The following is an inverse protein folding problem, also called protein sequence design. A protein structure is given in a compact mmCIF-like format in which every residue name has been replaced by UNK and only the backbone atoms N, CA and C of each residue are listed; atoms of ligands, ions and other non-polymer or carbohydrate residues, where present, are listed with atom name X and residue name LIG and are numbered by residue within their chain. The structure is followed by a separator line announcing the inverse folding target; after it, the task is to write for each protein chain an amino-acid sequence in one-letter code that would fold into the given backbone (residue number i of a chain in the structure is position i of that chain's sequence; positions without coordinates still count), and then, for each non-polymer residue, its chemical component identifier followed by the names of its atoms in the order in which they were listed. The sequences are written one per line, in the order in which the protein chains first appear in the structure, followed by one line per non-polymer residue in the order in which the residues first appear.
data_IF_006817444983
#
_entry.id   IF_006817444983
#
_cell.length_a   1.000
_cell.length_b   1.000
_cell.length_c   1.000
_cell.angle_alpha   90.00
_cell.angle_beta   90.00
_cell.angle_gamma   90.00
#
_symmetry.space_group_name_H-M   'P 1'
#
loop_
_entity.id
_entity.type
_entity.pdbx_description
1 polymer ?
#
# COMPACT_ATOMS: atom_id res chain seq x y z
N UNK A 1 11.19 0.07 8.17
CA UNK A 1 10.08 -0.87 9.02
C UNK A 1 8.66 -0.23 9.29
N UNK A 2 8.92 1.16 9.26
CA UNK A 2 7.93 1.45 10.15
C UNK A 2 6.83 2.33 8.44
N UNK A 3 7.00 2.90 7.55
CA UNK A 3 6.18 2.76 6.97
C UNK A 3 5.51 1.39 6.44
N UNK A 4 6.11 0.58 6.35
CA UNK A 4 6.02 -0.88 6.00
C UNK A 4 4.99 -1.11 7.26
N UNK A 5 5.19 -1.55 8.24
CA UNK A 5 4.24 -1.40 9.34
C UNK A 5 3.10 -1.03 9.00
N UNK A 6 3.11 0.80 8.82
CA UNK A 6 1.86 0.98 8.59
C UNK A 6 1.07 0.68 7.30
N UNK A 7 1.38 0.04 5.74
CA UNK A 7 1.11 -0.12 4.92
C UNK A 7 0.32 -1.68 5.36
N UNK A 8 1.31 -2.01 5.72
CA UNK A 8 0.81 -3.69 6.67
C UNK A 8 -0.95 -3.43 7.61
N UNK A 9 -0.95 -2.47 8.42
CA UNK A 9 -1.92 -2.16 9.12
C UNK A 9 -2.91 -1.47 8.58
N UNK A 10 -3.11 -0.78 7.34
CA UNK A 10 -3.95 -0.37 6.77
C UNK A 10 -4.64 -1.78 5.35
N UNK A 11 -3.37 -2.40 5.14
CA UNK A 11 -4.28 -3.79 4.56
C UNK A 11 -4.94 -4.98 5.57
N UNK A 12 -4.66 -5.42 6.47
CA UNK A 12 -4.97 -5.69 7.91
C UNK A 12 -6.88 -5.21 7.98
N UNK A 13 -6.96 -3.53 8.20
CA UNK A 13 -7.91 -3.21 8.76
C UNK A 13 -8.97 -2.67 7.58
N UNK A 14 -8.12 -3.14 6.11
CA UNK A 14 -8.74 -3.49 4.92
C UNK A 14 -10.03 -4.57 4.80
N UNK A 15 -9.23 -5.44 5.04
CA UNK A 15 -9.32 -7.16 5.32
C UNK A 15 -10.68 -7.46 6.17
N UNK A 16 -10.00 -7.20 7.54
CA UNK A 16 -10.80 -7.16 8.98
C UNK A 16 -12.09 -6.27 9.36
N UNK A 17 -11.94 -5.24 9.19
CA UNK A 17 -12.64 -3.99 9.72
C UNK A 17 -11.57 -3.34 10.81
N UNK A 18 -11.79 -1.80 10.81
CA UNK A 18 -11.09 -0.94 11.76
C UNK A 18 -11.34 -1.90 13.46
N UNK A 19 -10.70 -1.20 14.36
CA UNK A 19 -11.06 -1.28 15.75
C UNK A 19 -10.00 -1.61 16.09
N UNK A 20 -9.66 -1.18 17.87
CA UNK A 20 -8.35 -0.78 18.16
C UNK A 20 -8.03 -2.54 18.47
N UNK A 21 -8.40 -3.52 18.94
CA UNK A 21 -8.59 -4.76 18.97
C UNK A 21 -7.53 -5.27 18.04
N UNK A 22 -8.09 -5.33 16.88
CA UNK A 22 -7.28 -5.98 15.51
C UNK A 22 -6.72 -4.80 14.99
N UNK A 23 -5.96 -3.63 15.55
CA UNK A 23 -4.48 -2.90 15.00
C UNK A 23 -3.71 -3.27 16.35
N UNK A 24 -4.16 -3.89 17.49
CA UNK A 24 -3.10 -4.14 18.57
C UNK A 24 -2.67 -5.73 17.75
N UNK A 25 -3.76 -6.54 18.09
CA UNK A 25 -3.44 -7.73 17.25
C UNK A 25 -2.04 -8.08 16.17
N UNK A 26 -2.63 -7.00 15.06
CA UNK A 26 -1.55 -6.75 13.99
C UNK A 26 -0.70 -6.29 14.10
N UNK A 27 -0.19 -4.98 15.33
CA UNK A 27 1.03 -4.95 15.84
C UNK A 27 1.85 -5.88 16.81
N UNK A 28 1.37 -6.17 17.81
CA UNK A 28 1.95 -7.68 18.35
C UNK A 28 2.16 -8.67 17.32
N UNK A 29 1.54 -8.46 16.49
CA UNK A 29 1.84 -10.35 15.61
C UNK A 29 3.66 -9.19 14.40
N UNK A 30 3.11 -8.27 14.28
CA UNK A 30 4.40 -7.68 13.24
C UNK A 30 5.98 -7.63 14.29
N UNK A 31 5.45 -7.15 15.49
CA UNK A 31 7.03 -7.25 16.62
C UNK A 31 7.83 -8.85 16.86
N UNK A 32 6.37 -9.58 16.51
CA UNK A 32 7.00 -11.15 16.73
C UNK A 32 7.83 -11.51 15.49
N UNK A 33 7.26 -11.15 13.92
CA UNK A 33 8.04 -11.15 12.86
C UNK A 33 9.49 -10.89 12.95
N UNK A 34 9.31 -9.53 13.28
CA UNK A 34 10.46 -8.89 13.59
C UNK A 34 11.93 -9.66 14.10
N UNK A 35 11.34 -9.59 15.17
CA UNK A 35 12.47 -10.82 16.09
C UNK A 35 12.55 -12.29 15.37
N UNK A 36 11.80 -12.55 15.18
CA UNK A 36 12.03 -13.89 14.06
C UNK A 36 12.60 -13.46 12.57
N UNK A 37 12.46 -12.79 12.07
CA UNK A 37 13.31 -12.40 11.00
C UNK A 37 14.66 -11.87 11.51
N UNK A 38 15.11 -11.09 12.52
CA UNK A 38 16.04 -11.19 13.07
C UNK A 38 17.07 -12.10 13.11
N UNK A 39 16.51 -13.46 13.69
CA UNK A 39 16.92 -14.71 13.68
C UNK A 39 17.36 -15.21 12.79
N UNK A 40 16.74 -15.25 12.17
CA UNK A 40 16.51 -16.51 10.54
C UNK A 40 17.71 -15.67 9.35
N UNK A 41 17.99 -16.14 8.80
CA UNK A 41 18.92 -16.80 7.52
C UNK A 41 18.77 -15.31 6.07
N UNK A 42 19.54 -14.81 6.32
CA UNK A 42 19.06 -13.57 5.31
C UNK A 42 18.97 -13.71 3.64
N UNK A 43 19.58 -14.88 3.09
CA UNK A 43 19.18 -15.29 1.79
C UNK A 43 17.39 -15.39 1.70
N UNK A 44 17.36 -16.55 2.57
CA UNK A 44 15.44 -17.25 2.62
C UNK A 44 14.39 -16.14 2.41
N UNK A 45 15.12 -14.95 3.49
CA UNK A 45 14.13 -13.71 3.77
C UNK A 45 14.21 -12.62 2.44
N UNK A 46 15.58 -12.72 1.87
CA UNK A 46 15.26 -11.80 0.62
C UNK A 46 14.25 -12.48 -0.36
N UNK A 47 14.77 -13.97 -0.25
CA UNK A 47 13.34 -14.77 -1.82
C UNK A 47 12.28 -14.29 -1.29
N UNK A 48 11.45 -14.53 -0.36
CA UNK A 48 10.67 -14.94 0.45
C UNK A 48 9.86 -12.79 -0.11
N UNK A 49 10.59 -12.32 0.51
CA UNK A 49 10.34 -10.48 0.70
C UNK A 49 10.44 -10.48 -1.21
N UNK A 50 11.21 -10.65 -1.54
CA UNK A 50 10.88 -10.14 -3.37
C UNK A 50 9.64 -11.59 -3.85
N UNK A 51 9.51 -12.24 -3.58
CA UNK A 51 8.42 -12.99 -4.77
C UNK A 51 6.93 -12.24 -3.60
N UNK A 52 6.64 -11.87 -2.45
CA UNK A 52 5.13 -10.98 -1.70
C UNK A 52 5.19 -9.86 -2.60
N UNK A 53 6.33 -8.94 -2.97
CA UNK A 53 6.16 -7.85 -3.41
C UNK A 53 5.99 -8.24 -4.87
N UNK A 54 6.53 -9.14 -5.56
CA UNK A 54 6.04 -9.38 -6.85
C UNK A 54 4.77 -9.72 -7.01
N UNK A 55 3.94 -10.23 -6.27
CA UNK A 55 2.79 -10.62 -5.68
C UNK A 55 1.86 -9.79 -5.96
N UNK A 56 2.36 -8.53 -5.22
CA UNK A 56 1.16 -7.30 -5.00
C UNK A 56 1.50 -6.51 -6.32
N UNK A 57 2.68 -6.63 -6.95
CA UNK A 57 3.28 -5.76 -8.09
C UNK A 57 2.51 -6.00 -9.42
N UNK A 58 2.30 -7.59 -9.68
CA UNK A 58 1.02 -7.87 -10.48
C UNK A 58 -0.57 -7.87 -10.36
N UNK A 59 -0.68 -7.83 -9.24
CA UNK A 59 -2.47 -7.82 -9.12
C UNK A 59 -2.61 -6.33 -8.66
N UNK A 60 -1.63 -5.42 -9.05
CA UNK A 60 -1.52 -3.68 -8.67
C UNK A 60 -1.55 -3.64 -10.38
N UNK A 61 -0.88 -3.70 -11.19
CA UNK A 61 -0.81 -3.39 -12.68
C UNK A 61 -1.72 -3.96 -13.19
N UNK A 62 -2.29 -5.02 -13.04
CA UNK A 62 -3.44 -5.47 -13.62
C UNK A 62 -4.78 -4.78 -13.36
N UNK A 63 -4.69 -4.58 -12.00
CA UNK A 63 -5.61 -3.43 -11.65
C UNK A 63 -5.88 -1.67 -12.66
N UNK A 64 -4.33 -1.02 -12.45
CA UNK A 64 -4.33 -0.38 -13.21
C UNK A 64 -4.51 -0.25 -14.40
N UNK A 65 -4.37 -1.24 -15.16
CA UNK A 65 -4.37 -1.96 -16.40
C UNK A 65 -5.96 -1.19 -17.01
N UNK A 66 -7.08 -2.11 -16.10
CA UNK A 66 -8.19 -1.72 -16.37
C UNK A 66 -8.79 -0.44 -15.46
N UNK A 67 -8.27 0.28 -15.10
CA UNK A 67 -8.58 1.70 -14.34
C UNK A 67 -7.84 2.86 -15.76
N UNK A 68 -7.15 2.61 -16.33
CA UNK A 68 -6.16 3.49 -17.53
C UNK A 68 -7.22 4.61 -17.83
N UNK A 69 -8.31 3.84 -18.84
CA UNK A 69 -9.31 4.85 -19.31
C UNK A 69 -9.32 5.82 -18.45
N UNK A 70 -10.14 5.62 -16.93
CA UNK A 70 -10.81 6.42 -16.36
C UNK A 70 -9.91 7.46 -15.78
N UNK A 71 -8.15 7.10 -15.29
CA UNK A 71 -7.44 7.97 -14.83
C UNK A 71 -7.10 8.98 -16.23
N UNK A 72 -6.85 8.54 -17.24
CA UNK A 72 -6.72 9.29 -18.78
C UNK A 72 -7.80 10.82 -18.53
N UNK A 73 -9.28 9.82 -18.48
CA UNK A 73 -10.38 11.05 -18.57
C UNK A 73 -10.46 12.37 -17.09
N UNK A 74 -9.87 11.69 -15.81
CA UNK A 74 -9.76 12.28 -14.78
C UNK A 74 -8.56 13.22 -14.94
N UNK A 75 -7.25 12.68 -15.49
CA UNK A 75 -6.29 13.64 -15.74
C UNK A 75 -6.76 14.75 -16.79
N UNK A 76 -7.63 14.49 -17.95
CA UNK A 76 -7.99 15.31 -19.03
C UNK A 76 -8.95 16.54 -18.21
N UNK A 77 -9.73 16.11 -17.30
CA UNK A 77 -10.42 16.81 -16.47
C UNK A 77 -9.78 17.77 -15.19
N UNK A 78 -8.83 17.03 -14.87
CA UNK A 78 -7.67 17.75 -14.45
C UNK A 78 -7.24 19.03 -14.81
N UNK A 79 -6.34 18.71 -15.81
CA UNK A 79 -5.31 19.80 -16.88
C UNK A 79 -6.43 20.62 -17.55
N UNK A 80 -8.13 20.80 -17.87
CA UNK A 80 -8.97 21.34 -17.87
C UNK A 80 -8.84 22.39 -17.25
N UNK A 81 -9.11 22.16 -15.73
CA UNK A 81 -9.87 22.79 -14.49
C UNK A 81 -8.22 23.50 -14.36
N UNK A 82 -6.99 23.43 -14.15
CA UNK A 82 -5.73 23.69 -14.12
C UNK A 82 -5.82 24.75 -14.86
N UNK A 83 -5.87 24.86 -15.90
CA UNK A 83 -5.70 26.04 -16.84
C UNK A 83 -6.84 26.79 -17.46
N UNK A 84 -7.85 26.59 -16.12
CA UNK A 84 -9.27 27.53 -16.43
C UNK A 84 -8.94 28.72 -15.06
N UNK A 85 -7.96 28.62 -14.80
CA UNK A 85 -7.78 29.24 -13.16
C UNK A 85 -8.67 29.16 -12.09
N UNK A 86 -9.77 28.20 -12.28
CA UNK A 86 -10.62 27.57 -11.33
C UNK A 86 -9.70 27.36 -10.07
N UNK A 87 -8.73 26.40 -10.16
CA UNK A 87 -7.80 26.11 -8.72
C UNK A 87 -7.40 27.03 -7.91
N UNK A 88 -8.21 28.25 -7.69
CA UNK A 88 -8.06 28.90 -6.32
C UNK A 88 -6.63 28.47 -5.70
N UNK A 89 -6.08 29.06 -5.62
CA UNK A 89 -4.53 28.50 -4.90
C UNK A 89 -5.29 28.57 -3.12
N UNK A 90 -5.58 27.49 -2.98
CA UNK A 90 -5.61 27.24 -1.44
C UNK A 90 -3.90 27.54 -0.65
N UNK A 91 -3.68 28.96 -0.75
CA UNK A 91 -2.36 29.38 0.00
C UNK A 91 -3.35 30.17 0.53
#
# INVERSE_FOLDING_TARGET
MISWSYYGLKAWTFLFGEGKTKELVFKVIFCIFVIIGASASLGPVIDFSDAAIFAMAVVNIIGLYFLMPIVKRELESYQSRRKSFEIKKLT
#
